data_IF_725915152740
#
_entry.id   IF_725915152740
#
_cell.length_a   1.000
_cell.length_b   1.000
_cell.length_c   1.000
_cell.angle_alpha   90.00
_cell.angle_beta   90.00
_cell.angle_gamma   90.00
#
_symmetry.space_group_name_H-M   'P 1'
#
loop_
_entity.id
_entity.type
_entity.pdbx_description
1 polymer ?
#
# COMPACT_ATOMS: atom_id res chain seq x y z
N UNK A 1 5.71 65.07 -8.30
CA UNK A 1 6.92 65.64 -7.60
C UNK A 1 7.94 65.60 -9.31
N UNK A 2 8.53 67.24 -9.32
CA UNK A 2 9.57 67.51 -10.63
C UNK A 2 10.59 66.15 -10.63
N UNK A 3 10.83 65.83 -11.55
CA UNK A 3 12.06 64.63 -11.95
C UNK A 3 13.10 65.43 -12.19
N UNK A 4 14.13 65.10 -11.96
CA UNK A 4 15.35 65.53 -12.55
C UNK A 4 15.94 65.58 -13.58
N UNK A 5 16.41 66.23 -14.48
CA UNK A 5 17.09 65.87 -16.03
C UNK A 5 17.53 64.39 -16.14
N UNK A 6 18.81 64.88 -15.31
CA UNK A 6 19.81 63.50 -14.86
C UNK A 6 19.34 62.72 -14.35
N UNK A 7 18.54 62.48 -13.64
CA UNK A 7 17.57 61.04 -13.65
C UNK A 7 16.67 60.23 -14.48
N UNK A 8 15.91 61.72 -15.37
CA UNK A 8 15.19 60.90 -16.78
C UNK A 8 16.32 60.36 -17.32
N UNK A 9 17.27 60.85 -17.63
CA UNK A 9 18.60 60.49 -18.74
C UNK A 9 18.68 58.88 -18.01
N UNK A 10 19.19 59.05 -16.88
CA UNK A 10 19.33 57.48 -16.53
C UNK A 10 18.52 56.71 -16.90
N UNK A 11 16.93 56.86 -16.55
CA UNK A 11 15.97 55.86 -17.36
C UNK A 11 15.73 55.67 -18.16
N UNK A 12 16.20 56.50 -19.29
CA UNK A 12 16.30 56.49 -20.57
C UNK A 12 17.26 55.25 -20.94
N UNK A 13 18.83 55.89 -20.16
CA UNK A 13 19.79 54.61 -20.74
C UNK A 13 19.53 53.69 -20.16
N UNK A 14 19.21 52.93 -19.27
CA UNK A 14 18.54 51.89 -18.23
C UNK A 14 17.27 51.33 -19.30
N UNK A 15 16.09 51.76 -20.03
CA UNK A 15 15.32 51.35 -20.79
C UNK A 15 15.70 50.95 -22.40
N UNK A 16 16.94 51.98 -22.74
CA UNK A 16 18.00 51.36 -23.84
C UNK A 16 18.42 49.78 -23.48
N UNK A 17 19.47 49.84 -22.82
CA UNK A 17 19.88 48.87 -21.79
C UNK A 17 19.30 47.45 -22.06
N UNK A 18 18.25 47.96 -21.53
CA UNK A 18 17.10 46.76 -21.05
C UNK A 18 16.56 46.38 -22.39
N UNK A 19 16.15 46.97 -23.66
CA UNK A 19 15.20 46.32 -24.28
C UNK A 19 16.74 45.68 -25.72
N UNK A 20 17.61 46.41 -25.38
CA UNK A 20 19.09 45.65 -26.14
C UNK A 20 19.75 44.34 -25.72
N UNK A 21 19.42 44.24 -24.13
CA UNK A 21 19.25 43.26 -23.87
C UNK A 21 18.29 41.98 -24.04
N UNK A 22 16.99 42.54 -23.90
CA UNK A 22 16.11 41.44 -24.41
C UNK A 22 16.02 40.98 -25.84
N UNK A 23 16.68 42.10 -26.82
CA UNK A 23 16.96 41.49 -28.10
C UNK A 23 18.04 40.51 -28.30
N UNK A 24 18.86 40.79 -27.63
CA UNK A 24 20.13 39.89 -27.80
C UNK A 24 19.58 38.34 -27.10
N UNK A 25 19.30 38.46 -26.07
CA UNK A 25 18.72 36.99 -25.22
C UNK A 25 17.82 36.22 -25.66
N UNK A 26 17.07 37.13 -26.69
CA UNK A 26 15.77 36.30 -27.27
C UNK A 26 16.07 35.48 -28.44
N UNK A 27 17.30 36.17 -29.33
CA UNK A 27 18.13 35.24 -29.71
C UNK A 27 18.39 34.29 -29.81
N UNK A 28 18.89 33.85 -28.67
CA UNK A 28 19.79 32.28 -27.88
C UNK A 28 18.85 31.92 -27.67
N UNK A 29 17.14 32.43 -26.80
CA UNK A 29 16.33 30.99 -26.55
C UNK A 29 15.54 30.65 -27.28
N UNK A 30 15.67 31.24 -28.76
CA UNK A 30 15.40 30.45 -30.23
C UNK A 30 15.63 29.28 -30.50
N UNK A 31 16.83 29.41 -30.48
CA UNK A 31 17.83 28.24 -31.16
C UNK A 31 17.89 27.11 -30.23
N UNK A 32 18.26 27.57 -28.71
CA UNK A 32 17.20 26.27 -28.00
C UNK A 32 16.44 25.99 -27.97
N UNK A 33 15.14 26.31 -27.98
CA UNK A 33 13.92 26.14 -28.42
C UNK A 33 13.96 25.04 -29.63
N UNK A 34 13.96 25.86 -30.59
CA UNK A 34 15.14 24.65 -31.90
C UNK A 34 15.12 23.39 -31.80
N UNK A 35 16.18 23.62 -31.23
CA UNK A 35 17.17 22.57 -30.62
C UNK A 35 15.95 21.12 -30.18
N UNK A 36 15.87 21.68 -28.79
CA UNK A 36 14.90 21.40 -27.91
C UNK A 36 13.83 20.33 -28.56
N UNK A 37 13.20 20.96 -29.70
CA UNK A 37 11.67 21.05 -30.53
C UNK A 37 12.31 19.71 -31.31
N UNK A 38 13.39 19.85 -31.87
CA UNK A 38 14.07 18.70 -33.20
C UNK A 38 14.45 17.09 -32.54
N UNK A 39 14.85 17.71 -31.34
CA UNK A 39 15.26 16.41 -30.07
C UNK A 39 13.88 15.59 -30.05
N UNK A 40 12.98 16.47 -29.20
CA UNK A 40 11.77 15.72 -29.08
C UNK A 40 10.65 15.17 -30.31
N UNK A 41 11.03 16.06 -31.53
CA UNK A 41 10.21 15.34 -32.84
C UNK A 41 10.56 14.26 -33.01
N UNK A 42 11.81 13.99 -32.75
CA UNK A 42 12.90 12.62 -33.11
C UNK A 42 12.84 11.81 -32.64
N UNK A 43 12.74 11.76 -31.28
CA UNK A 43 12.05 10.93 -30.01
C UNK A 43 10.90 10.54 -30.17
N UNK A 44 9.35 11.54 -30.96
CA UNK A 44 8.40 11.09 -31.24
C UNK A 44 8.33 10.31 -32.26
N UNK A 45 8.48 10.35 -33.26
CA UNK A 45 8.38 9.78 -34.44
C UNK A 45 9.41 8.22 -34.43
N UNK A 46 9.99 7.57 -33.30
CA UNK A 46 10.66 6.58 -33.38
C UNK A 46 10.12 5.84 -31.75
N UNK A 47 8.96 6.31 -30.77
CA UNK A 47 7.84 6.13 -29.90
C UNK A 47 6.74 5.58 -30.97
N UNK A 48 6.72 3.98 -31.28
CA UNK A 48 5.48 3.66 -31.78
C UNK A 48 4.12 4.08 -31.18
N UNK A 49 3.12 4.30 -31.65
CA UNK A 49 2.25 4.32 -30.92
C UNK A 49 2.07 3.35 -30.11
N UNK A 50 1.83 3.11 -28.69
CA UNK A 50 2.16 1.91 -27.95
C UNK A 50 0.58 2.02 -27.70
N UNK A 51 -0.32 1.08 -28.81
CA UNK A 51 -1.14 0.77 -28.21
C UNK A 51 -1.13 -0.23 -26.71
N UNK A 52 -1.99 0.37 -25.88
CA UNK A 52 -2.01 0.02 -25.27
C UNK A 52 -2.50 -1.37 -24.76
N UNK A 53 -3.28 -1.95 -24.89
CA UNK A 53 -3.45 -3.44 -25.38
C UNK A 53 -2.43 -4.05 -25.70
N UNK A 54 -1.07 -3.84 -26.95
CA UNK A 54 -0.02 -4.27 -27.23
C UNK A 54 1.55 -4.47 -26.34
N UNK A 55 1.35 -3.45 -25.69
CA UNK A 55 2.28 -2.91 -24.19
C UNK A 55 1.74 -3.77 -23.14
N UNK A 56 0.16 -3.87 -22.97
CA UNK A 56 0.04 -4.94 -21.54
C UNK A 56 0.60 -6.17 -21.44
N UNK A 57 -0.21 -6.55 -23.29
CA UNK A 57 0.45 -7.86 -23.96
C UNK A 57 1.12 -8.10 -23.62
N UNK A 58 2.50 -7.72 -24.46
CA UNK A 58 4.11 -8.03 -23.70
C UNK A 58 4.86 -7.84 -22.43
N UNK A 59 3.78 -6.80 -21.93
CA UNK A 59 3.91 -6.65 -20.21
C UNK A 59 4.03 -7.94 -19.66
N UNK A 60 2.46 -8.70 -19.85
CA UNK A 60 1.93 -9.89 -19.57
C UNK A 60 2.75 -10.85 -19.72
N UNK A 61 3.41 -10.97 -21.27
CA UNK A 61 4.08 -12.17 -21.82
C UNK A 61 5.43 -12.09 -20.55
N UNK A 62 6.33 -11.04 -20.65
CA UNK A 62 7.38 -11.20 -20.01
C UNK A 62 7.37 -11.02 -18.68
N UNK A 63 6.17 -10.46 -18.20
CA UNK A 63 5.78 -10.91 -16.71
C UNK A 63 5.63 -12.93 -16.09
N UNK A 64 4.65 -13.46 -17.38
CA UNK A 64 5.15 -14.57 -16.97
C UNK A 64 6.32 -15.63 -17.90
N UNK A 65 7.02 -15.11 -18.35
CA UNK A 65 8.56 -15.65 -18.44
C UNK A 65 8.89 -15.07 -17.38
N UNK A 66 9.18 -14.61 -16.87
CA UNK A 66 10.11 -14.08 -15.74
C UNK A 66 9.60 -15.04 -14.49
N UNK A 67 7.68 -15.07 -14.44
CA UNK A 67 7.70 -16.26 -13.40
C UNK A 67 7.88 -17.80 -13.54
N UNK A 68 8.01 -18.34 -14.61
CA UNK A 68 8.42 -19.44 -15.08
C UNK A 68 10.02 -19.34 -15.26
N UNK A 69 10.50 -18.83 -15.31
CA UNK A 69 12.24 -18.79 -15.28
C UNK A 69 12.51 -18.51 -13.48
N UNK A 70 12.24 -18.42 -12.63
CA UNK A 70 12.11 -18.20 -11.29
C UNK A 70 11.48 -19.20 -10.74
N UNK A 71 10.67 -20.13 -11.26
CA UNK A 71 10.34 -21.47 -10.62
C UNK A 71 11.09 -22.65 -10.81
N UNK A 72 11.80 -22.30 -11.93
CA UNK A 72 12.66 -23.48 -12.01
C UNK A 72 11.82 -24.92 -12.43
N UNK A 73 12.62 -26.19 -11.83
CA UNK A 73 11.69 -27.43 -11.46
C UNK A 73 10.43 -26.85 -11.53
N UNK A 74 10.04 -26.03 -10.43
CA UNK A 74 8.55 -26.59 -9.93
C UNK A 74 7.68 -25.31 -10.74
N UNK A 75 7.75 -25.29 -11.95
CA UNK A 75 6.55 -24.42 -13.17
C UNK A 75 5.22 -24.95 -12.69
N UNK A 76 5.52 -26.54 -12.82
CA UNK A 76 4.24 -27.56 -12.69
C UNK A 76 3.46 -27.35 -11.21
N UNK A 77 4.32 -26.94 -10.46
CA UNK A 77 3.50 -26.30 -8.65
C UNK A 77 3.32 -24.49 -8.75
N UNK A 78 4.14 -23.84 -9.54
CA UNK A 78 3.34 -22.37 -9.50
C UNK A 78 2.01 -22.91 -10.17
N UNK A 79 1.81 -23.23 -11.57
CA UNK A 79 0.58 -23.13 -12.37
C UNK A 79 -0.90 -24.13 -11.66
N UNK A 80 -0.15 -25.01 -10.84
CA UNK A 80 -1.01 -25.83 -10.46
C UNK A 80 -2.25 -25.41 -9.38
N UNK A 81 -3.85 -26.05 -9.61
CA UNK A 81 -4.43 -25.52 -8.76
C UNK A 81 -4.02 -25.30 -7.07
N UNK A 82 -4.45 -24.64 -6.75
CA UNK A 82 -4.43 -24.38 -5.29
C UNK A 82 -5.25 -25.03 -4.72
N UNK A 83 -4.28 -26.14 -3.79
CA UNK A 83 -5.07 -27.58 -2.82
C UNK A 83 -4.87 -26.97 -1.06
N UNK A 84 -5.92 -27.02 -0.79
CA UNK A 84 -5.90 -26.48 0.67
C UNK A 84 -5.95 -27.63 1.79
N UNK A 85 -4.54 -27.83 2.38
CA UNK A 85 -4.22 -29.20 3.22
C UNK A 85 -4.55 -28.79 4.89
N UNK A 86 -5.60 -28.93 5.60
CA UNK A 86 -5.45 -28.50 6.85
C UNK A 86 -5.10 -30.00 7.90
N UNK A 87 -4.27 -29.33 8.99
CA UNK A 87 -3.61 -30.13 9.74
C UNK A 87 -4.10 -29.82 11.69
N UNK A 88 -4.47 -30.36 12.40
CA UNK A 88 -4.65 -30.27 13.21
C UNK A 88 -4.28 -31.11 14.51
N UNK A 89 -4.19 -30.38 15.70
CA UNK A 89 -3.83 -30.78 17.20
C UNK A 89 -4.92 -30.17 18.01
N UNK A 90 -4.87 -30.90 19.15
CA UNK A 90 -5.62 -30.59 20.53
C UNK A 90 -5.57 -28.79 20.49
N UNK A 91 -4.68 -28.40 20.75
CA UNK A 91 -4.01 -27.16 20.67
C UNK A 91 -4.69 -26.40 19.34
N UNK A 92 -4.54 -26.76 18.20
CA UNK A 92 -4.63 -25.81 17.32
C UNK A 92 -4.68 -26.47 15.85
N UNK A 93 -5.11 -25.62 14.78
CA UNK A 93 -5.31 -25.88 13.46
C UNK A 93 -5.06 -25.24 12.35
N UNK A 94 -4.19 -25.72 11.31
CA UNK A 94 -3.18 -25.33 10.55
C UNK A 94 -3.60 -25.47 9.31
N UNK A 95 -4.14 -24.70 8.26
CA UNK A 95 -4.91 -24.88 6.85
C UNK A 95 -3.07 -24.31 6.18
N UNK A 96 -2.40 -25.42 5.30
CA UNK A 96 -1.84 -24.85 4.51
C UNK A 96 -2.40 -24.84 3.31
N UNK A 97 -1.14 -24.29 2.33
CA UNK A 97 -1.75 -23.94 0.84
C UNK A 97 0.03 -25.14 0.09
N UNK A 98 -0.75 -26.11 -1.35
CA UNK A 98 0.31 -26.21 -1.54
C UNK A 98 1.30 -25.70 -2.63
N UNK A 99 1.31 -24.19 -2.67
CA UNK A 99 2.06 -23.26 -2.94
C UNK A 99 3.45 -22.89 -2.19
N UNK A 100 3.94 -23.93 -1.36
CA UNK A 100 5.06 -23.73 -1.13
C UNK A 100 5.01 -24.45 0.54
N UNK A 101 4.09 -25.12 1.08
CA UNK A 101 3.40 -25.05 2.21
C UNK A 101 3.67 -23.98 3.25
N UNK A 102 2.67 -22.79 2.83
CA UNK A 102 2.57 -21.87 3.43
C UNK A 102 1.32 -21.57 4.41
N UNK A 103 1.62 -21.83 5.21
CA UNK A 103 0.54 -21.65 6.47
C UNK A 103 -0.42 -20.65 5.74
N UNK A 104 -1.94 -20.53 5.28
CA UNK A 104 -3.21 -20.10 4.80
C UNK A 104 -3.77 -19.45 5.84
N UNK A 105 -4.50 -20.08 7.28
CA UNK A 105 -5.25 -19.86 8.32
C UNK A 105 -4.35 -20.55 9.43
N UNK A 106 -4.49 -20.01 10.37
CA UNK A 106 -4.11 -20.75 11.66
C UNK A 106 -5.16 -20.32 12.50
N UNK A 107 -5.97 -21.72 13.66
CA UNK A 107 -6.94 -21.30 14.23
C UNK A 107 -6.56 -22.50 15.79
N UNK A 108 -6.28 -20.95 16.84
CA UNK A 108 -6.34 -21.74 18.13
C UNK A 108 -7.62 -22.23 18.92
N UNK A 109 -7.39 -23.20 18.90
CA UNK A 109 -8.38 -24.05 19.99
C UNK A 109 -7.68 -23.52 21.49
N UNK A 110 -8.45 -22.62 21.85
CA UNK A 110 -8.88 -21.74 23.50
C UNK A 110 -9.22 -23.10 23.80
N UNK A 111 -8.47 -24.44 24.59
CA UNK A 111 -8.50 -25.47 25.58
C UNK A 111 -8.39 -24.48 26.86
N UNK A 112 -9.25 -23.30 27.39
CA UNK A 112 -9.21 -22.81 28.56
C UNK A 112 -10.29 -23.46 29.26
N UNK A 113 -9.87 -23.80 30.44
CA UNK A 113 -10.52 -25.44 31.02
C UNK A 113 -11.56 -24.49 31.55
N UNK A 114 -12.60 -24.11 30.73
CA UNK A 114 -14.38 -23.21 31.11
C UNK A 114 -14.88 -24.84 31.51
N UNK A 115 -14.50 -25.49 32.33
CA UNK A 115 -15.45 -26.70 32.63
C UNK A 115 -16.50 -26.21 33.08
N UNK A 116 -17.79 -26.61 32.67
CA UNK A 116 -19.10 -26.35 33.29
C UNK A 116 -19.25 -26.64 34.61
N UNK A 117 -18.28 -27.41 35.34
CA UNK A 117 -17.95 -27.34 37.01
C UNK A 117 -17.40 -26.12 37.76
N UNK A 118 -16.99 -25.22 37.29
CA UNK A 118 -16.23 -23.74 37.67
C UNK A 118 -17.38 -22.77 37.93
N UNK A 119 -18.66 -23.39 36.96
CA UNK A 119 -19.73 -22.10 36.88
C UNK A 119 -20.35 -22.69 37.76
N UNK A 120 -21.08 -23.88 37.99
CA UNK A 120 -22.02 -24.92 39.04
C UNK A 120 -21.33 -24.50 40.54
N UNK A 121 -19.62 -24.19 40.72
CA UNK A 121 -19.61 -23.72 41.98
C UNK A 121 -19.82 -22.33 42.53
N UNK A 122 -19.73 -21.76 41.59
CA UNK A 122 -20.12 -20.25 41.60
C UNK A 122 -21.13 -20.53 41.96
N UNK A 123 -22.41 -21.11 41.28
CA UNK A 123 -23.57 -21.03 41.13
C UNK A 123 -23.98 -21.60 43.03
N UNK A 124 -23.33 -22.61 43.22
CA UNK A 124 -23.41 -23.38 44.51
C UNK A 124 -23.37 -22.59 45.53
N UNK A 125 -21.82 -21.37 45.66
CA UNK A 125 -21.44 -20.83 46.61
C UNK A 125 -22.34 -19.25 47.02
N UNK A 126 -22.85 -18.43 45.23
CA UNK A 126 -24.03 -17.80 45.51
C UNK A 126 -24.91 -18.04 46.60
N UNK A 127 -25.72 -19.67 45.99
CA UNK A 127 -27.02 -19.62 46.50
C UNK A 127 -26.60 -20.13 48.16
N UNK A 128 -25.48 -20.74 48.60
CA UNK A 128 -25.80 -21.03 49.87
C UNK A 128 -25.12 -19.57 50.93
N UNK A 129 -24.76 -18.26 50.43
CA UNK A 129 -24.42 -17.00 50.91
C UNK A 129 -25.62 -16.64 51.37
N UNK A 130 -26.62 -16.57 49.78
CA UNK A 130 -27.93 -15.92 49.76
C UNK A 130 -28.91 -16.63 50.64
N UNK A 131 -29.06 -18.07 51.26
CA UNK A 131 -29.71 -18.73 51.91
C UNK A 131 -29.31 -18.22 53.64
N UNK A 132 -28.01 -18.36 53.52
CA UNK A 132 -27.50 -18.15 55.01
C UNK A 132 -28.00 -16.13 55.19
N UNK A 133 -27.94 -15.62 54.53
CA UNK A 133 -28.47 -14.49 54.80
C UNK A 133 -29.80 -14.18 55.60
N UNK A 134 -30.56 -15.05 54.68
CA UNK A 134 -32.38 -14.75 55.19
C UNK A 134 -32.71 -15.41 56.21
N UNK A 135 -31.54 -16.44 56.69
CA UNK A 135 -31.94 -17.02 57.81
C UNK A 135 -31.04 -16.43 59.42
N UNK A 136 -30.42 -15.32 58.67
CA UNK A 136 -29.69 -14.59 59.60
C UNK A 136 -30.99 -13.10 60.20
N UNK A 137 -31.57 -13.27 59.15
CA UNK A 137 -32.66 -12.21 59.32
C UNK A 137 -34.24 -12.29 60.33
N UNK A 138 -34.02 -13.77 60.43
CA UNK A 138 -35.19 -14.29 60.62
C UNK A 138 -35.20 -14.89 62.61
N UNK A 139 -33.87 -14.44 62.91
CA UNK A 139 -33.77 -14.79 64.31
C UNK A 139 -32.76 -13.54 64.95
N UNK A 140 -33.34 -12.05 65.03
CA UNK A 140 -33.67 -11.18 65.69
C UNK A 140 -34.94 -11.13 66.61
N UNK A 141 -34.51 -12.08 68.07
CA UNK A 141 -35.68 -11.31 68.80
C UNK A 141 -35.34 -9.84 69.09
N UNK A 142 -36.86 -9.16 69.40
CA UNK A 142 -37.62 -8.02 70.21
C UNK A 142 -36.15 -6.99 70.53
#
# INVERSE_FOLDING_TARGET
MKMDRNTVLGFVLLALLFFGYFYFTRQGQLEYEKKQKQVQDSITALQPKKDTALARKEAMMTDSAAKAASAGQFQNAVNGQEKLVTVENDVMKITFTNKGAQPKLVELKISGRLTAARLNWWRGVLIKYLTSSIQAHSKQPT
#
